data_IF_325274977507
#
_entry.id   IF_325274977507
#
_cell.length_a   1.000
_cell.length_b   1.000
_cell.length_c   1.000
_cell.angle_alpha   90.00
_cell.angle_beta   90.00
_cell.angle_gamma   90.00
#
_symmetry.space_group_name_H-M   'P 1'
#
loop_
_entity.id
_entity.type
_entity.pdbx_description
1 polymer ?
#
# COMPACT_ATOMS: atom_id res chain seq x y z
N UNK A 1 14.15 27.00 3.20
CA UNK A 1 13.49 25.60 3.02
C UNK A 1 12.41 25.16 4.17
N UNK A 2 12.83 25.14 5.76
CA UNK A 2 12.53 25.05 6.50
C UNK A 2 11.37 25.51 6.92
N UNK A 3 11.21 27.11 6.40
CA UNK A 3 9.68 27.91 6.62
C UNK A 3 8.53 27.42 5.93
N UNK A 4 8.90 26.60 4.90
CA UNK A 4 7.59 25.52 3.88
C UNK A 4 7.32 24.96 4.86
N UNK A 5 7.54 24.10 5.80
CA UNK A 5 6.88 23.13 6.14
C UNK A 5 7.15 23.08 7.97
N UNK A 6 7.54 24.10 8.40
CA UNK A 6 7.42 24.45 10.12
C UNK A 6 7.97 23.60 10.60
N UNK A 7 6.91 22.90 11.56
CA UNK A 7 7.30 21.81 12.44
C UNK A 7 7.23 20.64 11.86
N UNK A 8 6.80 20.50 11.15
CA UNK A 8 6.24 19.10 10.27
C UNK A 8 7.45 18.52 10.16
N UNK A 9 7.16 17.18 10.50
CA UNK A 9 8.49 15.84 10.61
C UNK A 9 7.97 14.80 9.41
N UNK A 10 8.94 14.81 9.10
CA UNK A 10 8.65 13.08 7.99
C UNK A 10 9.38 12.18 8.17
N UNK A 11 8.61 11.40 8.83
CA UNK A 11 8.94 10.25 9.63
C UNK A 11 9.24 8.88 8.68
N UNK A 12 9.79 8.28 9.59
CA UNK A 12 9.79 6.55 8.99
C UNK A 12 8.92 5.90 7.92
N UNK A 13 8.14 5.81 6.88
CA UNK A 13 6.75 5.60 6.32
C UNK A 13 6.75 3.93 6.94
N UNK A 14 7.94 3.70 6.83
CA UNK A 14 8.25 2.23 6.80
C UNK A 14 7.27 1.44 8.39
N UNK A 15 7.96 2.52 9.58
CA UNK A 15 8.31 2.34 10.82
C UNK A 15 6.69 2.51 11.22
N UNK A 16 6.33 3.87 10.46
CA UNK A 16 4.81 4.14 11.22
C UNK A 16 3.83 3.33 10.71
N UNK A 17 3.88 2.95 8.98
CA UNK A 17 3.01 1.97 8.82
C UNK A 17 2.81 0.72 9.38
N UNK A 18 4.02 0.22 10.34
CA UNK A 18 4.13 -1.32 10.66
C UNK A 18 3.54 -0.67 12.19
N UNK A 19 3.51 0.25 12.98
CA UNK A 19 2.83 0.26 14.19
C UNK A 19 1.21 1.01 13.50
N UNK A 20 1.10 1.68 12.82
CA UNK A 20 -0.17 1.55 12.73
C UNK A 20 -0.68 0.39 12.05
N UNK A 21 -0.47 -0.45 11.12
CA UNK A 21 -0.61 -1.87 10.52
C UNK A 21 -1.35 -2.77 12.02
N UNK A 22 -0.04 -2.48 12.95
CA UNK A 22 -0.21 -3.36 14.16
C UNK A 22 -1.47 -3.05 14.82
N UNK A 23 -1.22 -1.66 15.44
CA UNK A 23 -2.79 -0.78 16.31
C UNK A 23 -4.23 -1.50 15.39
N UNK A 24 -4.09 -1.60 14.53
CA UNK A 24 -5.41 -1.88 13.99
C UNK A 24 -5.79 -3.68 13.67
N UNK A 25 -4.92 -4.07 13.55
CA UNK A 25 -4.83 -5.52 13.94
C UNK A 25 -5.08 -6.57 14.81
N UNK A 26 -4.12 -5.91 15.66
CA UNK A 26 -3.81 -6.30 17.17
C UNK A 26 -5.03 -5.96 17.75
N UNK A 27 -5.30 -4.25 18.18
CA UNK A 27 -5.82 -3.94 18.83
C UNK A 27 -7.10 -3.75 18.55
N UNK A 28 -7.76 -2.72 17.45
CA UNK A 28 -8.79 -2.89 16.92
C UNK A 28 -9.74 -4.03 16.34
N UNK A 29 -8.83 -4.93 16.18
CA UNK A 29 -9.26 -6.18 15.38
C UNK A 29 -9.75 -6.12 13.97
N UNK A 30 -9.06 -5.52 12.98
CA UNK A 30 -9.85 -4.84 11.79
C UNK A 30 -9.36 -6.76 10.80
N UNK A 31 -10.48 -6.82 10.36
CA UNK A 31 -10.31 -7.88 9.36
C UNK A 31 -9.46 -7.56 8.14
N UNK A 32 -9.40 -6.62 7.56
CA UNK A 32 -9.05 -5.87 6.47
C UNK A 32 -8.43 -4.65 6.65
N UNK A 33 -6.96 -4.52 6.61
CA UNK A 33 -6.05 -3.47 6.65
C UNK A 33 -5.40 -2.50 5.49
N UNK A 34 -5.80 -1.84 4.60
CA UNK A 34 -5.97 -0.64 3.79
C UNK A 34 -4.62 0.40 3.86
N UNK A 35 -3.69 -0.06 3.00
CA UNK A 35 -3.01 1.49 3.19
C UNK A 35 -2.88 2.33 1.94
N UNK A 36 -3.43 3.43 2.13
CA UNK A 36 -3.18 4.16 1.34
C UNK A 36 -2.36 5.08 1.51
N UNK A 37 -1.13 5.15 0.64
CA UNK A 37 0.77 5.65 0.12
C UNK A 37 0.56 6.35 -0.66
N UNK A 38 1.12 7.62 -1.10
CA UNK A 38 2.31 8.59 -1.96
C UNK A 38 3.43 8.25 -2.06
N UNK A 39 4.15 6.90 -1.62
CA UNK A 39 5.59 6.45 -1.83
C UNK A 39 6.28 6.51 -3.13
N UNK A 40 5.40 6.38 -3.76
CA UNK A 40 6.24 5.75 -5.54
C UNK A 40 5.89 4.28 -5.27
N UNK A 41 5.34 3.76 -6.53
CA UNK A 41 6.05 2.13 -6.58
C UNK A 41 6.93 1.47 -6.65
N UNK A 42 8.50 1.73 -7.15
CA UNK A 42 9.47 1.54 -6.54
C UNK A 42 10.56 2.46 -7.72
N UNK A 43 11.42 2.48 -6.52
CA UNK A 43 12.72 3.59 -7.45
C UNK A 43 13.84 2.48 -7.61
N UNK A 44 14.52 1.88 -9.34
CA UNK A 44 15.28 1.17 -9.04
C UNK A 44 16.41 2.25 -9.34
N UNK A 45 16.55 3.48 -9.20
CA UNK A 45 17.79 4.35 -9.32
C UNK A 45 18.19 4.74 -7.65
N UNK A 46 17.40 4.71 -6.68
CA UNK A 46 17.61 4.95 -5.45
C UNK A 46 17.05 3.49 -4.52
N UNK A 47 17.89 1.97 -4.45
CA UNK A 47 17.37 1.26 -3.55
C UNK A 47 16.85 1.70 -2.01
N UNK A 48 17.98 3.01 -1.15
CA UNK A 48 17.61 3.08 -0.16
C UNK A 48 16.22 4.04 -0.18
N UNK A 49 15.55 4.43 -1.24
CA UNK A 49 14.52 5.42 -0.95
C UNK A 49 12.93 4.58 -0.51
N UNK A 50 12.04 4.67 0.26
CA UNK A 50 11.44 4.12 0.40
C UNK A 50 10.12 4.05 -0.79
N UNK A 51 9.62 3.22 -0.93
CA UNK A 51 8.37 2.79 -2.31
C UNK A 51 7.29 1.75 -1.51
N UNK A 52 6.27 1.78 -2.41
CA UNK A 52 5.19 1.00 -2.14
C UNK A 52 5.16 -1.18 -1.84
N UNK A 53 6.46 -1.42 -2.50
CA UNK A 53 6.80 -2.67 -2.78
C UNK A 53 7.65 -2.66 -1.32
N UNK A 54 8.64 -1.71 -1.24
CA UNK A 54 9.65 -2.02 -0.17
C UNK A 54 8.47 -2.13 1.26
N UNK A 55 7.57 -0.56 1.42
CA UNK A 55 6.78 -0.99 2.45
C UNK A 55 6.06 -1.72 2.47
N UNK A 56 5.62 -2.45 1.84
CA UNK A 56 4.66 -4.27 1.56
C UNK A 56 5.62 -5.14 2.08
N UNK A 57 6.90 -5.07 1.64
CA UNK A 57 7.83 -6.47 2.09
C UNK A 57 8.69 -6.07 3.32
N UNK A 58 8.19 -5.23 3.60
CA UNK A 58 9.16 -4.85 5.44
C UNK A 58 7.93 -4.89 6.50
N UNK A 59 6.40 -4.50 5.95
CA UNK A 59 5.19 -4.74 6.78
C UNK A 59 4.96 -6.16 7.19
N UNK A 60 4.09 -6.13 8.13
CA UNK A 60 2.61 -7.09 8.65
C UNK A 60 1.56 -6.57 8.36
N UNK A 61 1.11 -7.47 8.39
CA UNK A 61 -0.77 -7.12 8.31
C UNK A 61 -1.45 -6.13 7.32
N UNK A 62 -0.74 -5.36 6.47
CA UNK A 62 -1.60 -4.65 5.49
C UNK A 62 -1.85 -5.52 4.19
N UNK A 63 -2.78 -5.46 3.96
CA UNK A 63 -3.41 -6.68 3.01
C UNK A 63 -3.36 -5.82 1.46
N UNK A 64 -3.83 -4.51 1.24
CA UNK A 64 -3.49 -3.91 -0.17
C UNK A 64 -2.95 -2.37 0.65
N UNK A 65 -2.33 -1.72 -0.07
CA UNK A 65 -1.47 -0.70 -0.54
C UNK A 65 -1.89 -0.44 -1.90
N UNK A 66 -2.82 1.35 -1.93
CA UNK A 66 -3.05 1.65 -3.02
C UNK A 66 -2.34 2.56 -3.00
N UNK A 67 -1.13 3.28 -4.04
CA UNK A 67 -0.12 3.34 -4.19
C UNK A 67 -0.55 4.94 -5.10
N UNK A 68 0.93 5.94 -5.00
CA UNK A 68 0.46 7.33 -5.62
C UNK A 68 2.14 7.41 -6.43
N UNK A 69 2.31 9.15 -6.76
CA UNK A 69 3.55 9.52 -6.48
C UNK A 69 4.30 9.43 -8.00
N UNK A 70 4.14 8.03 -8.51
CA UNK A 70 5.22 7.72 -9.46
C UNK A 70 4.44 7.70 -10.83
N UNK A 71 3.11 8.02 -10.78
CA UNK A 71 2.40 7.81 -11.84
C UNK A 71 2.40 6.27 -13.05
N UNK A 72 2.62 5.09 -11.80
CA UNK A 72 2.91 4.19 -12.66
C UNK A 72 1.46 3.61 -13.10
N UNK A 73 1.17 3.16 -14.34
CA UNK A 73 0.34 2.26 -14.77
C UNK A 73 0.25 0.87 -14.30
N UNK A 74 -0.60 0.50 -14.09
CA UNK A 74 -0.10 -1.24 -13.55
C UNK A 74 -1.23 -1.76 -14.24
N UNK A 75 -1.11 -3.20 -15.16
CA UNK A 75 -2.46 -4.00 -15.99
C UNK A 75 -2.81 -4.06 -15.09
N UNK A 76 -2.40 -4.95 -14.19
CA UNK A 76 -3.11 -5.62 -12.52
C UNK A 76 -2.39 -5.58 -11.58
N UNK A 77 -2.84 -5.78 -9.86
CA UNK A 77 -2.04 -5.38 -8.68
C UNK A 77 -0.84 -6.17 -8.79
N UNK A 78 -0.51 -6.13 -8.13
CA UNK A 78 1.17 -6.48 -8.00
C UNK A 78 0.84 -7.44 -6.47
N UNK A 79 1.55 -8.62 -6.80
CA UNK A 79 1.50 -9.53 -5.05
C UNK A 79 2.82 -9.39 -4.73
N UNK A 80 2.79 -8.77 -3.58
CA UNK A 80 4.42 -9.36 -2.66
C UNK A 80 3.72 -9.78 -1.70
N UNK A 81 5.36 -10.56 -0.85
CA UNK A 81 5.40 -11.17 0.09
C UNK A 81 5.31 -10.19 1.24
N UNK A 82 5.07 -10.06 2.20
CA UNK A 82 5.28 -9.21 3.70
C UNK A 82 6.10 -10.06 4.48
N UNK A 83 6.84 -8.96 5.72
CA UNK A 83 7.28 -9.64 6.49
C UNK A 83 7.38 -10.74 6.84
N UNK A 84 5.95 -11.59 7.14
CA UNK A 84 5.59 -12.98 7.29
C UNK A 84 5.37 -14.32 6.28
N UNK A 85 5.90 -13.56 4.86
CA UNK A 85 5.83 -14.78 3.40
C UNK A 85 4.04 -14.60 3.08
N UNK A 86 3.41 -14.09 4.16
CA UNK A 86 1.79 -13.36 3.74
C UNK A 86 1.71 -12.68 2.47
N UNK A 87 0.83 -12.72 1.55
CA UNK A 87 0.85 -12.30 0.37
C UNK A 87 -0.24 -10.52 0.58
N UNK A 88 0.22 -9.29 0.05
CA UNK A 88 -0.30 -8.09 0.09
C UNK A 88 0.32 -7.71 -1.36
N UNK A 89 -1.28 -7.12 -1.50
CA UNK A 89 -1.77 -6.36 -2.80
C UNK A 89 -1.12 -4.78 -2.70
N UNK A 90 -0.29 -4.51 -3.80
CA UNK A 90 -0.04 -2.97 -3.74
C UNK A 90 -0.56 -3.02 -5.50
N UNK A 91 -0.68 -1.88 -5.03
CA UNK A 91 -2.41 -0.91 -6.89
C UNK A 91 -1.50 0.32 -6.86
N UNK A 92 -1.83 0.87 -8.72
CA UNK A 92 -1.76 2.26 -8.73
C UNK A 92 -2.58 2.34 -10.27
N UNK A 93 -2.94 3.05 -10.21
CA UNK A 93 -3.80 3.48 -11.63
C UNK A 93 -3.34 4.53 -12.66
N UNK A 94 -2.04 4.84 -12.51
CA UNK A 94 -0.92 5.97 -13.41
C UNK A 94 -1.54 7.53 -12.39
N UNK A 95 -2.36 8.46 -13.53
CA UNK A 95 -2.31 9.95 -13.11
C UNK A 95 -3.45 10.54 -14.00
N UNK A 96 -3.62 11.27 -13.23
CA UNK A 96 -4.70 12.80 -14.37
C UNK A 96 -6.50 12.23 -14.74
N UNK A 97 -6.65 11.07 -13.38
CA UNK A 97 -8.02 10.43 -13.63
C UNK A 97 -8.25 9.46 -14.91
N UNK A 98 -7.16 8.98 -15.88
CA UNK A 98 -7.48 8.57 -17.02
C UNK A 98 -7.75 7.19 -16.65
N UNK A 99 -7.81 6.66 -15.46
CA UNK A 99 -8.24 5.30 -15.39
C UNK A 99 -8.76 5.40 -13.79
N UNK A 100 -9.77 3.98 -13.36
CA UNK A 100 -10.40 4.03 -12.26
C UNK A 100 -9.92 2.68 -11.42
N UNK A 101 -9.16 2.51 -10.95
CA UNK A 101 -8.71 1.13 -9.99
C UNK A 101 -10.11 0.69 -9.08
N UNK A 102 -10.46 -0.91 -9.61
CA UNK A 102 -11.14 -1.58 -8.94
C UNK A 102 -10.60 -2.76 -8.13
N UNK A 103 -11.03 -3.24 -7.13
CA UNK A 103 -10.27 -4.58 -6.18
C UNK A 103 -11.59 -4.66 -5.12
N UNK A 104 -12.10 -6.08 -5.77
CA UNK A 104 -12.93 -6.50 -5.29
C UNK A 104 -12.80 -7.70 -4.01
N UNK A 105 -13.04 -7.35 -3.14
CA UNK A 105 -12.48 -8.31 -1.73
C UNK A 105 -13.99 -9.05 -1.09
N UNK A 106 -13.43 -10.62 -0.81
CA UNK A 106 -14.52 -11.38 -0.39
C UNK A 106 -14.56 -11.71 0.52
N UNK A 107 -14.70 -11.82 1.64
CA UNK A 107 -15.11 -12.35 3.01
C UNK A 107 -15.77 -13.69 3.32
N UNK A 108 -15.44 -14.77 3.57
CA UNK A 108 -16.43 -15.80 4.06
C UNK A 108 -16.49 -15.88 5.41
N UNK A 109 -17.47 -16.76 6.19
CA UNK A 109 -17.87 -16.57 7.59
C UNK A 109 -16.81 -16.96 8.98
N UNK A 110 -15.30 -17.21 7.79
CA UNK A 110 -14.92 -17.68 8.59
C UNK A 110 -13.27 -16.76 8.84
N UNK A 111 -13.93 -15.54 8.63
CA UNK A 111 -12.70 -14.36 8.09
C UNK A 111 -11.93 -14.50 7.37
N UNK A 112 -11.73 -15.47 6.15
CA UNK A 112 -10.70 -15.24 5.49
C UNK A 112 -11.34 -14.66 4.08
N UNK A 113 -10.13 -14.24 3.71
CA UNK A 113 -10.30 -13.03 2.44
C UNK A 113 -9.06 -13.28 1.39
N UNK A 114 -10.20 -13.65 0.36
CA UNK A 114 -9.31 -13.38 -1.34
C UNK A 114 -9.62 -11.92 -1.87
N UNK A 115 -9.02 -11.72 -2.58
CA UNK A 115 -9.18 -10.57 -3.82
C UNK A 115 -8.74 -10.56 -5.50
N UNK A 116 -9.38 -9.75 -6.17
CA UNK A 116 -9.25 -10.09 -7.56
C UNK A 116 -9.22 -8.82 -7.35
N UNK A 117 -8.34 -8.02 -8.61
CA UNK A 117 -8.02 -6.65 -9.10
C UNK A 117 -7.60 -6.52 -10.66
N UNK A 118 -8.58 -5.54 -10.30
CA UNK A 118 -8.66 -5.01 -12.18
C UNK A 118 -8.47 -3.46 -12.36
N UNK A 119 -7.86 -2.93 -13.95
CA UNK A 119 -7.85 -1.41 -14.05
C UNK A 119 -8.78 -1.28 -14.83
N UNK A 120 -9.90 -0.86 -14.45
CA UNK A 120 -11.06 0.12 -15.82
C UNK A 120 -10.21 1.44 -16.49
N UNK A 121 -10.47 1.48 -17.49
CA UNK A 121 -9.87 2.52 -18.41
C UNK A 121 -11.30 3.22 -18.55
N UNK A 122 -11.36 4.45 -18.45
CA UNK A 122 -12.87 5.27 -18.81
C UNK A 122 -12.61 6.04 -19.83
#
# INVERSE_FOLDING_TARGET
VKNLYKETVYLNPIEIAQDMSRILKEDEQCDLVICLSHLGYNYSNDPEKPSDLKLAEKTKHIDLIIGGHTHTFLPKPTITKNAEGKNTLVNQVGCYGINLGRIDFYFDSDRNKTANGTSIIV
#
